data_IF_318731968424
#
_entry.id   IF_318731968424
#
_cell.length_a   1.000
_cell.length_b   1.000
_cell.length_c   1.000
_cell.angle_alpha   90.00
_cell.angle_beta   90.00
_cell.angle_gamma   90.00
#
_symmetry.space_group_name_H-M   'P 1'
#
loop_
_entity.id
_entity.type
_entity.pdbx_description
1 polymer ?
#
# COMPACT_ATOMS: atom_id res chain seq x y z
N UNK A 1 19.24 -26.68 17.64
CA UNK A 1 17.57 -26.68 17.60
C UNK A 1 16.36 -25.59 17.63
N UNK A 2 16.50 -25.74 16.04
CA UNK A 2 15.06 -24.51 15.64
C UNK A 2 13.78 -25.33 16.02
N UNK A 3 13.17 -24.76 17.13
CA UNK A 3 11.96 -25.14 17.20
C UNK A 3 10.82 -24.18 17.09
N UNK A 4 10.48 -25.05 15.65
CA UNK A 4 9.07 -24.94 14.65
C UNK A 4 7.87 -24.34 15.60
N UNK A 5 8.02 -22.47 15.42
CA UNK A 5 6.85 -22.28 16.04
C UNK A 5 5.59 -22.05 15.62
N UNK A 6 4.73 -23.03 15.81
CA UNK A 6 3.00 -22.53 15.01
C UNK A 6 2.87 -21.24 15.32
N UNK A 7 2.62 -20.72 13.55
CA UNK A 7 1.58 -19.61 13.43
C UNK A 7 0.28 -19.56 13.55
N UNK A 8 -0.55 -18.52 13.77
CA UNK A 8 -1.39 -18.38 13.81
C UNK A 8 -2.40 -17.60 12.63
N UNK A 9 -3.24 -18.27 11.78
CA UNK A 9 -3.55 -17.71 10.73
C UNK A 9 -5.01 -17.17 10.75
N UNK A 10 -5.89 -16.28 10.56
CA UNK A 10 -7.04 -16.04 9.55
C UNK A 10 -7.33 -15.55 8.92
N UNK A 11 -7.62 -17.04 8.10
CA UNK A 11 -7.90 -16.34 6.66
C UNK A 11 -9.32 -16.09 6.29
N UNK A 12 -10.01 -14.82 5.84
CA UNK A 12 -11.10 -14.33 5.25
C UNK A 12 -11.02 -14.26 4.04
N UNK A 13 -10.31 -14.18 3.18
CA UNK A 13 -9.94 -13.96 1.92
C UNK A 13 -11.04 -14.31 1.30
N UNK A 14 -11.76 -13.51 0.02
CA UNK A 14 -12.83 -14.05 -0.78
C UNK A 14 -14.02 -14.03 -0.20
N UNK A 15 -13.94 -14.42 1.08
CA UNK A 15 -15.35 -14.23 1.76
C UNK A 15 -15.92 -12.57 1.64
N UNK A 16 -16.92 -12.58 0.82
CA UNK A 16 -17.60 -11.28 -0.03
C UNK A 16 -18.97 -11.17 0.45
N UNK A 17 -19.25 -12.25 1.73
CA UNK A 17 -20.17 -11.81 2.02
C UNK A 17 -20.54 -11.68 3.57
N UNK A 18 -19.07 -11.31 4.49
CA UNK A 18 -18.86 -10.36 5.52
C UNK A 18 -19.46 -8.86 5.48
N UNK A 19 -20.32 -9.18 6.03
CA UNK A 19 -20.78 -7.51 6.14
C UNK A 19 -20.63 -6.96 7.33
N UNK A 20 -20.24 -7.31 8.50
CA UNK A 20 -19.88 -7.08 9.61
C UNK A 20 -19.14 -7.34 10.44
N UNK A 21 -18.01 -6.97 10.94
CA UNK A 21 -16.76 -7.20 11.74
C UNK A 21 -16.87 -6.44 12.64
N UNK A 22 -17.62 -6.61 14.53
CA UNK A 22 -17.61 -6.29 15.38
C UNK A 22 -16.33 -5.59 15.96
N UNK A 23 -16.42 -4.24 16.00
CA UNK A 23 -15.38 -3.45 16.58
C UNK A 23 -14.32 -4.30 17.60
N UNK A 24 -14.23 -5.14 18.08
CA UNK A 24 -13.26 -5.72 19.15
C UNK A 24 -12.80 -7.02 18.78
N UNK A 25 -13.16 -7.51 17.77
CA UNK A 25 -13.15 -8.99 17.15
C UNK A 25 -11.69 -8.69 16.60
N UNK A 26 -11.41 -7.90 15.69
CA UNK A 26 -9.99 -8.30 15.00
C UNK A 26 -8.68 -8.12 16.66
N UNK A 27 -9.34 -6.80 17.02
CA UNK A 27 -8.12 -6.30 18.21
C UNK A 27 -7.65 -7.34 19.55
N UNK A 28 -8.69 -8.29 19.40
CA UNK A 28 -9.24 -9.60 20.50
C UNK A 28 -8.00 -10.42 20.02
N UNK A 29 -7.68 -10.49 18.62
CA UNK A 29 -6.37 -11.60 18.11
C UNK A 29 -5.12 -11.30 18.21
N UNK A 30 -4.86 -10.78 19.25
CA UNK A 30 -3.49 -10.12 20.03
C UNK A 30 -1.87 -11.37 19.49
N UNK A 31 -2.47 -12.74 19.44
CA UNK A 31 -1.59 -13.20 19.12
C UNK A 31 -1.43 -13.87 17.33
N UNK A 32 -2.40 -13.25 17.09
CA UNK A 32 -2.60 -13.65 15.37
C UNK A 32 -1.46 -13.13 14.57
N UNK A 33 -0.38 -13.98 13.76
CA UNK A 33 0.98 -13.69 12.86
C UNK A 33 0.21 -13.57 11.77
N UNK A 34 -0.93 -14.19 11.07
CA UNK A 34 -0.84 -13.93 9.62
C UNK A 34 -2.52 -13.85 9.64
N UNK A 35 -2.96 -12.01 8.58
CA UNK A 35 -4.03 -12.09 8.43
C UNK A 35 -4.50 -11.42 6.91
N UNK A 36 -5.29 -12.67 6.73
CA UNK A 36 -6.00 -12.76 5.11
C UNK A 36 -7.55 -11.85 5.20
N UNK A 37 -7.28 -10.93 4.28
CA UNK A 37 -8.53 -10.00 4.48
C UNK A 37 -8.95 -9.90 2.52
N UNK A 38 -8.12 -10.23 2.35
CA UNK A 38 -8.65 -10.40 0.79
C UNK A 38 -9.34 -10.73 0.29
N UNK A 39 -10.14 -9.04 -0.88
CA UNK A 39 -11.41 -9.46 -1.82
C UNK A 39 -12.68 -10.04 -0.45
N UNK A 40 -12.98 -9.31 0.85
CA UNK A 40 -14.02 -9.34 1.60
C UNK A 40 -14.27 -8.75 2.09
N UNK A 41 -13.83 -8.06 3.45
CA UNK A 41 -14.41 -6.53 4.05
C UNK A 41 -13.83 -6.04 3.55
N UNK A 42 -15.12 -4.51 3.14
CA UNK A 42 -13.97 -2.75 2.96
C UNK A 42 -15.15 -1.97 3.49
N UNK A 43 -16.05 -2.97 4.62
CA UNK A 43 -16.37 -1.63 5.91
C UNK A 43 -16.72 -0.86 6.63
N UNK A 44 -15.19 -0.81 6.80
CA UNK A 44 -14.65 -0.17 7.26
C UNK A 44 -14.62 1.19 8.39
N UNK A 45 -14.91 1.20 9.76
CA UNK A 45 -15.67 2.50 10.01
C UNK A 45 -14.37 3.74 10.76
N UNK A 46 -14.29 4.67 10.30
CA UNK A 46 -13.61 5.70 11.24
C UNK A 46 -13.96 5.75 12.55
N UNK A 47 -12.70 6.28 13.59
CA UNK A 47 -12.69 6.21 14.77
C UNK A 47 -12.96 7.73 15.38
N UNK A 48 -13.71 8.44 14.32
CA UNK A 48 -14.19 10.15 14.75
C UNK A 48 -15.75 9.95 15.29
N UNK A 49 -15.80 10.87 16.44
CA UNK A 49 -16.53 11.12 17.29
C UNK A 49 -18.05 11.03 17.27
N UNK A 50 -18.21 10.26 18.54
CA UNK A 50 -19.83 9.79 18.76
C UNK A 50 -21.14 9.20 18.04
N UNK A 51 -20.19 7.89 17.39
CA UNK A 51 -21.71 7.40 16.99
C UNK A 51 -21.45 5.60 17.20
N UNK A 52 -22.70 5.24 17.97
CA UNK A 52 -22.32 3.50 18.34
C UNK A 52 -22.02 2.77 16.67
N UNK A 53 -20.92 2.38 16.68
CA UNK A 53 -20.07 1.44 15.48
C UNK A 53 -20.97 0.51 15.65
N UNK A 54 -21.19 -0.01 14.61
CA UNK A 54 -21.62 -1.56 13.55
C UNK A 54 -20.18 -2.13 13.41
N UNK A 55 -19.36 -1.60 13.08
CA UNK A 55 -18.12 -2.29 12.54
C UNK A 55 -16.55 -1.72 12.89
N UNK A 56 -15.82 -2.82 12.62
CA UNK A 56 -14.29 -2.40 13.23
C UNK A 56 -13.77 -1.22 12.39
N UNK A 57 -12.82 -0.62 13.14
CA UNK A 57 -12.08 0.13 12.46
C UNK A 57 -10.74 -0.21 12.11
N UNK A 58 -10.02 0.34 11.13
CA UNK A 58 -9.03 -0.42 10.68
C UNK A 58 -7.72 0.45 11.90
N UNK A 59 -8.02 0.87 12.68
CA UNK A 59 -7.17 1.57 13.86
C UNK A 59 -6.72 -0.12 14.55
N UNK A 60 -7.60 -1.23 14.55
CA UNK A 60 -7.71 -1.91 15.70
C UNK A 60 -6.25 -3.05 15.31
N UNK A 61 -5.98 -3.00 13.60
CA UNK A 61 -4.62 -3.99 13.34
C UNK A 61 -3.53 -3.10 14.00
N UNK A 62 -3.68 -2.21 14.72
CA UNK A 62 -2.35 -1.67 15.94
C UNK A 62 -2.43 -2.51 16.77
N UNK A 63 -3.55 -3.41 17.45
CA UNK A 63 -3.68 -4.23 18.81
C UNK A 63 -2.99 -5.77 18.03
N UNK A 64 -2.71 -5.59 16.94
CA UNK A 64 -2.26 -7.31 16.57
C UNK A 64 -0.35 -7.02 16.37
N UNK A 65 0.17 -6.89 17.83
CA UNK A 65 1.45 -7.25 18.18
C UNK A 65 2.59 -8.18 17.57
N UNK A 66 1.81 -9.11 16.79
CA UNK A 66 2.34 -10.51 16.51
C UNK A 66 2.08 -10.33 14.93
N UNK A 67 1.49 -9.35 14.07
CA UNK A 67 1.38 -9.89 12.47
C UNK A 67 2.01 -9.48 11.91
N UNK A 68 2.75 -10.46 11.06
CA UNK A 68 3.58 -10.59 10.29
C UNK A 68 3.48 -10.81 8.23
N UNK A 69 2.00 -11.22 8.96
CA UNK A 69 1.65 -11.20 7.12
C UNK A 69 -0.07 -10.22 7.18
N UNK A 70 -0.17 -9.59 6.41
CA UNK A 70 -1.26 -9.31 6.30
C UNK A 70 -1.62 -9.03 4.77
N UNK A 71 -3.14 -9.81 4.34
CA UNK A 71 -3.64 -9.22 3.03
C UNK A 71 -5.22 -8.71 3.51
N UNK A 72 -4.89 -7.05 3.06
CA UNK A 72 -5.81 -5.96 2.95
C UNK A 72 -6.50 -4.86 1.82
N UNK A 73 -7.94 -4.82 1.78
CA UNK A 73 -8.31 -4.04 0.73
C UNK A 73 -8.90 -2.86 1.54
N UNK A 74 -8.54 -1.51 1.18
CA UNK A 74 -8.69 -0.36 1.88
C UNK A 74 -9.21 0.66 0.73
N UNK A 75 -10.86 0.41 0.46
CA UNK A 75 -11.06 1.57 -0.66
C UNK A 75 -11.23 2.54 -0.31
N UNK A 76 -11.13 2.79 0.54
CA UNK A 76 -11.79 4.77 1.17
C UNK A 76 -10.09 5.17 1.97
N UNK A 77 -9.75 5.98 0.86
CA UNK A 77 -8.23 6.13 1.80
C UNK A 77 -8.53 7.38 3.24
N UNK A 78 -9.33 8.29 3.06
CA UNK A 78 -9.33 8.86 4.00
C UNK A 78 -9.70 7.84 5.68
N UNK A 79 -9.73 7.18 5.76
CA UNK A 79 -10.38 6.03 6.81
C UNK A 79 -8.96 5.73 7.31
N UNK A 80 -8.11 5.94 6.53
CA UNK A 80 -6.56 5.17 7.24
C UNK A 80 -5.67 5.76 8.36
N UNK A 81 -5.82 5.31 9.01
CA UNK A 81 -5.25 5.48 10.51
C UNK A 81 -3.87 5.97 10.13
N UNK A 82 -3.09 7.14 10.60
CA UNK A 82 -1.70 7.61 10.81
C UNK A 82 -0.63 6.01 11.62
N UNK A 83 0.44 6.32 10.74
CA UNK A 83 1.44 5.10 10.87
C UNK A 83 0.65 3.27 11.50
N UNK A 84 0.06 2.89 10.43
CA UNK A 84 -1.10 1.74 10.57
C UNK A 84 0.04 0.63 10.21
N UNK A 85 0.78 1.10 9.89
CA UNK A 85 1.19 -0.30 9.47
C UNK A 85 3.02 -0.41 9.97
N UNK A 86 3.67 -1.44 10.26
CA UNK A 86 4.92 -1.28 11.18
C UNK A 86 5.96 -2.12 10.54
N UNK A 87 7.29 -2.21 11.00
CA UNK A 87 8.39 -3.08 10.63
C UNK A 87 8.39 -4.31 10.50
N UNK A 88 7.56 -4.89 10.91
CA UNK A 88 7.30 -6.30 12.31
C UNK A 88 6.57 -6.88 10.79
N UNK A 89 5.93 -6.30 9.32
CA UNK A 89 4.94 -6.82 8.56
C UNK A 89 6.14 -7.32 7.19
N UNK A 90 6.40 -8.68 7.58
CA UNK A 90 7.05 -9.33 6.24
C UNK A 90 6.47 -9.41 5.08
N UNK A 91 4.97 -10.22 5.16
CA UNK A 91 4.31 -10.55 3.70
C UNK A 91 3.28 -9.36 3.48
N UNK A 92 2.96 -8.94 2.60
CA UNK A 92 1.87 -8.36 2.30
C UNK A 92 1.40 -8.12 0.86
N UNK A 93 -0.12 -7.95 0.94
CA UNK A 93 -0.72 -7.26 -0.49
C UNK A 93 -1.62 -6.21 0.22
N UNK A 94 -1.26 -5.18 0.06
CA UNK A 94 -2.09 -3.78 0.48
C UNK A 94 -2.23 -3.10 -0.91
N UNK A 95 -4.24 -3.11 -0.69
CA UNK A 95 -4.65 -1.91 -2.13
C UNK A 95 -5.45 -0.93 -0.98
N UNK A 96 -4.68 0.06 -1.42
CA UNK A 96 -5.40 0.84 -1.25
C UNK A 96 -5.89 2.25 -1.94
N UNK A 97 -7.30 2.24 -1.97
CA UNK A 97 -7.97 3.62 -2.62
C UNK A 97 -9.14 2.97 -3.70
N UNK A 98 -10.33 3.27 -3.97
CA UNK A 98 -11.62 2.49 -4.61
C UNK A 98 -11.04 2.28 -6.41
N UNK A 99 -9.85 2.72 -6.78
CA UNK A 99 -9.26 2.38 -8.31
C UNK A 99 -9.23 0.76 -8.58
N UNK A 100 -8.91 0.34 -7.34
CA UNK A 100 -8.18 -1.11 -6.92
C UNK A 100 -8.91 -2.18 -7.03
N UNK A 101 -8.98 -3.23 -7.46
CA UNK A 101 -9.93 -4.91 -7.16
C UNK A 101 -8.77 -5.46 -6.80
N UNK A 102 -9.14 -6.56 -6.22
CA UNK A 102 -8.09 -7.58 -5.50
C UNK A 102 -7.54 -8.44 -6.66
N UNK A 103 -8.68 -8.78 -7.72
CA UNK A 103 -8.04 -9.62 -8.89
C UNK A 103 -6.90 -9.20 -9.40
N UNK A 104 -5.71 -9.86 -9.97
CA UNK A 104 -4.37 -10.05 -10.29
C UNK A 104 -3.33 -9.56 -9.40
N UNK A 105 -3.52 -9.57 -8.08
CA UNK A 105 -2.71 -9.26 -7.09
C UNK A 105 -1.95 -10.77 -7.17
N UNK A 106 -0.47 -10.60 -7.46
CA UNK A 106 0.61 -11.87 -7.72
C UNK A 106 0.86 -12.54 -6.16
N UNK A 107 0.68 -13.22 -5.73
CA UNK A 107 0.89 -13.65 -4.33
C UNK A 107 2.32 -13.92 -4.08
N UNK A 108 3.26 -13.87 -4.96
CA UNK A 108 4.80 -14.34 -4.82
C UNK A 108 5.44 -12.66 -4.35
N UNK A 109 4.67 -11.91 -4.56
CA UNK A 109 5.51 -10.29 -4.44
C UNK A 109 4.64 -9.37 -3.38
N UNK A 110 5.83 -9.04 -2.24
CA UNK A 110 4.95 -8.20 -1.51
C UNK A 110 4.45 -6.74 -2.46
N UNK A 111 3.09 -6.46 -2.24
CA UNK A 111 2.54 -5.53 -3.30
C UNK A 111 2.04 -4.59 -2.82
N UNK A 112 2.43 -3.67 -3.08
CA UNK A 112 1.30 -2.44 -2.76
C UNK A 112 0.59 -1.62 -4.17
N UNK A 113 -0.46 -1.23 -3.97
CA UNK A 113 -1.55 -0.92 -4.88
C UNK A 113 -2.09 0.66 -4.19
N UNK A 114 -1.18 2.14 -4.35
CA UNK A 114 -2.25 3.20 -3.86
C UNK A 114 -2.48 3.93 -4.85
N UNK A 115 -3.58 4.17 -4.74
CA UNK A 115 -4.34 5.82 -5.49
C UNK A 115 -3.61 6.70 -4.54
N UNK A 116 -3.22 7.55 -4.89
CA UNK A 116 -2.88 9.26 -4.45
C UNK A 116 -3.97 9.86 -4.39
N UNK A 117 -3.90 10.81 -3.06
CA UNK A 117 -5.28 11.62 -2.90
C UNK A 117 -4.25 12.75 -2.63
N UNK A 118 -5.33 13.95 -1.99
CA UNK A 118 -4.64 14.89 -1.95
C UNK A 118 -3.83 15.04 -0.71
N UNK A 119 -4.87 13.92 0.05
CA UNK A 119 -4.94 14.42 1.74
C UNK A 119 -3.73 13.19 2.09
N UNK A 120 -3.15 11.63 1.43
CA UNK A 120 -2.19 11.37 1.94
C UNK A 120 -1.28 11.47 2.09
N UNK A 121 -0.39 12.24 3.18
CA UNK A 121 0.75 12.23 3.21
C UNK A 121 1.73 11.18 3.35
N UNK A 122 1.88 10.39 2.64
CA UNK A 122 3.33 9.90 3.11
C UNK A 122 3.69 9.20 4.55
N UNK A 123 3.26 8.67 5.59
CA UNK A 123 3.67 8.68 6.29
C UNK A 123 4.95 7.15 6.68
N UNK A 124 5.17 7.34 8.07
CA UNK A 124 6.84 6.43 8.27
C UNK A 124 5.67 4.66 7.97
N UNK A 125 4.96 4.52 8.15
CA UNK A 125 4.29 3.13 7.65
C UNK A 125 4.48 3.07 6.45
N UNK A 126 3.69 3.76 5.68
CA UNK A 126 3.60 4.01 4.16
C UNK A 126 4.84 4.03 3.85
N UNK A 127 5.71 4.91 4.23
CA UNK A 127 7.23 4.79 4.06
C UNK A 127 7.61 3.49 3.62
N UNK A 128 7.81 2.49 4.58
CA UNK A 128 8.18 1.77 4.88
C UNK A 128 7.72 0.35 3.99
N UNK A 129 6.10 0.54 3.72
CA UNK A 129 5.55 -0.33 2.55
C UNK A 129 6.50 -0.16 1.19
N UNK A 130 6.84 1.32 0.80
CA UNK A 130 7.06 1.65 -0.60
C UNK A 130 8.30 1.22 -0.62
N UNK A 131 9.55 1.09 0.41
CA UNK A 131 10.48 0.57 0.40
C UNK A 131 10.90 -0.76 0.57
N UNK A 132 9.65 -1.93 0.85
CA UNK A 132 9.87 -2.87 0.84
C UNK A 132 8.70 -3.79 -0.23
N UNK A 133 8.55 -2.73 -1.32
CA UNK A 133 7.61 -3.66 -2.51
C UNK A 133 8.25 -3.87 -3.67
N UNK A 134 7.90 -5.35 -4.09
CA UNK A 134 8.59 -5.70 -4.68
C UNK A 134 7.38 -5.62 -6.03
N UNK A 135 6.49 -5.44 -6.06
CA UNK A 135 5.54 -4.94 -6.96
C UNK A 135 4.84 -3.75 -6.37
N UNK A 136 4.63 -2.44 -6.87
CA UNK A 136 4.19 -1.24 -6.56
C UNK A 136 3.17 -0.42 -7.73
N UNK A 137 2.00 -0.36 -7.79
CA UNK A 137 0.85 0.21 -8.46
C UNK A 137 0.54 1.29 -7.79
N UNK A 138 0.13 2.34 -8.53
CA UNK A 138 0.56 3.71 -8.38
C UNK A 138 -0.97 4.24 -9.14
N UNK A 139 -1.80 5.20 -8.73
CA UNK A 139 -2.72 6.09 -9.32
C UNK A 139 -2.82 7.14 -9.07
N UNK A 140 -2.55 8.13 -9.91
CA UNK A 140 -2.53 9.49 -9.64
C UNK A 140 -3.53 10.38 -10.25
N UNK A 141 -4.44 9.81 -9.85
CA UNK A 141 -6.15 10.36 -10.88
C UNK A 141 -6.19 11.28 -9.67
N UNK A 142 -6.12 12.88 -9.86
CA UNK A 142 -6.82 13.50 -8.92
C UNK A 142 -7.01 15.00 -9.81
N UNK A 143 -8.40 14.66 -9.56
CA UNK A 143 -9.38 15.83 -10.06
C UNK A 143 -8.72 17.29 -9.71
N UNK A 144 -8.54 17.81 -10.85
CA UNK A 144 -8.13 19.39 -10.43
C UNK A 144 -7.20 19.94 -9.63
N UNK A 145 -6.10 19.03 -9.49
CA UNK A 145 -4.63 19.45 -9.28
C UNK A 145 -3.29 19.14 -10.01
N UNK A 146 -2.79 20.49 -10.27
CA UNK A 146 -1.97 20.95 -11.21
C UNK A 146 -0.81 20.55 -10.81
N UNK A 147 -0.81 20.65 -8.91
CA UNK A 147 0.35 20.50 -8.20
C UNK A 147 1.34 19.18 -7.92
N UNK A 148 0.52 18.02 -8.42
CA UNK A 148 1.40 16.78 -7.92
C UNK A 148 2.78 16.34 -9.16
N UNK A 149 3.33 17.06 -8.58
CA UNK A 149 4.72 17.01 -9.53
C UNK A 149 5.61 15.78 -9.35
N UNK A 150 5.64 15.40 -7.85
CA UNK A 150 6.30 14.17 -7.03
C UNK A 150 5.21 13.36 -6.42
N UNK A 151 5.69 11.72 -6.80
CA UNK A 151 5.15 11.05 -5.22
C UNK A 151 5.67 11.15 -4.16
N UNK A 152 6.75 10.96 -4.49
CA UNK A 152 7.45 11.57 -3.07
C UNK A 152 8.15 12.56 -3.42
N UNK A 153 7.61 13.67 -2.03
CA UNK A 153 7.47 14.88 -2.49
C UNK A 153 8.20 15.45 -0.85
N UNK A 154 8.68 14.21 -0.10
CA UNK A 154 9.61 14.75 1.16
C UNK A 154 10.72 14.96 1.08
N UNK A 155 11.04 16.33 1.77
CA UNK A 155 12.13 17.28 1.81
C UNK A 155 12.65 16.27 3.07
N UNK A 156 12.34 15.44 3.88
CA UNK A 156 12.62 14.56 4.88
C UNK A 156 12.84 12.95 4.01
N UNK A 157 12.47 12.72 3.15
CA UNK A 157 13.79 12.08 2.32
C UNK A 157 14.72 12.27 1.26
N UNK A 158 15.39 13.04 1.97
CA UNK A 158 16.71 13.83 1.75
C UNK A 158 17.89 13.31 1.49
N UNK A 159 18.55 11.87 2.09
CA UNK A 159 19.52 11.24 1.60
C UNK A 159 19.11 9.97 1.50
N UNK A 160 17.87 9.03 1.87
CA UNK A 160 17.97 7.47 0.95
C UNK A 160 18.05 7.26 -0.55
N UNK A 161 19.17 7.27 -0.68
CA UNK A 161 19.55 7.00 -1.92
C UNK A 161 18.73 6.52 -3.34
N UNK A 162 18.06 5.70 -2.10
CA UNK A 162 16.99 4.79 -3.17
C UNK A 162 15.88 4.47 -2.31
N UNK A 163 14.70 5.35 -2.96
CA UNK A 163 13.44 5.54 -2.84
C UNK A 163 12.70 3.52 -2.54
N UNK A 164 13.19 3.13 -4.02
CA UNK A 164 12.48 1.65 -3.79
C UNK A 164 13.70 0.35 -4.01
N UNK A 165 14.41 0.38 -3.16
CA UNK A 165 15.88 -0.57 -2.84
C UNK A 165 15.61 -1.97 -3.36
N UNK A 166 13.98 -2.24 -3.40
CA UNK A 166 13.98 -4.03 -4.09
C UNK A 166 13.11 -4.06 -5.09
N UNK A 167 12.42 -2.96 -5.58
CA UNK A 167 11.16 -3.17 -6.42
C UNK A 167 11.63 -3.71 -7.77
N UNK A 168 10.69 -4.51 -8.26
CA UNK A 168 10.93 -5.03 -9.45
C UNK A 168 9.78 -4.82 -10.01
N UNK A 169 8.64 -4.71 -10.02
CA UNK A 169 7.80 -4.34 -10.82
C UNK A 169 6.81 -2.99 -10.39
N UNK A 170 6.86 -1.64 -11.82
CA UNK A 170 6.21 -0.95 -11.13
C UNK A 170 5.39 -0.70 -12.28
N UNK A 171 4.18 -0.30 -11.94
CA UNK A 171 2.54 0.23 -12.28
C UNK A 171 2.48 1.12 -12.08
N UNK A 172 1.93 2.45 -13.27
CA UNK A 172 1.63 3.67 -13.28
C UNK A 172 0.41 3.98 -14.01
N UNK A 173 -0.78 4.75 -13.53
CA UNK A 173 -2.21 4.79 -13.85
C UNK A 173 -2.75 6.33 -14.07
N UNK A 174 -2.88 7.21 -14.76
CA UNK A 174 -3.64 8.22 -14.65
C UNK A 174 -2.69 9.12 -14.66
N UNK A 175 -1.31 9.52 -15.63
CA UNK A 175 -0.08 10.41 -14.99
C UNK A 175 -0.20 11.81 -15.84
N UNK A 176 -1.59 12.27 -15.89
CA UNK A 176 -1.70 13.52 -16.27
C UNK A 176 -0.66 15.05 -16.32
N UNK A 177 -0.03 15.08 -14.53
CA UNK A 177 0.74 15.74 -14.64
C UNK A 177 1.88 15.39 -13.64
N UNK A 178 2.42 14.15 -13.53
CA UNK A 178 3.43 13.39 -13.04
C UNK A 178 5.15 14.08 -13.55
N UNK A 179 6.02 14.56 -13.10
CA UNK A 179 7.31 15.03 -13.67
C UNK A 179 8.03 14.07 -13.15
N UNK A 180 8.24 13.44 -12.03
CA UNK A 180 8.76 12.75 -11.80
C UNK A 180 8.03 11.40 -10.36
N UNK A 181 9.01 9.97 -9.94
CA UNK A 181 8.09 9.50 -9.34
C UNK A 181 8.71 9.98 -7.97
N UNK A 182 10.36 10.47 -7.56
CA UNK A 182 10.69 11.05 -6.75
C UNK A 182 11.15 12.47 -6.82
N UNK A 183 11.34 13.20 -5.61
CA UNK A 183 12.06 14.25 -5.82
C UNK A 183 13.14 14.51 -6.03
N UNK A 184 14.19 13.56 -5.40
CA UNK A 184 15.69 13.56 -5.59
C UNK A 184 16.12 12.09 -6.51
N UNK A 185 17.41 12.50 -7.29
CA UNK A 185 17.41 11.79 -8.30
C UNK A 185 17.81 10.46 -8.36
N UNK A 186 16.63 9.53 -8.67
CA UNK A 186 16.84 8.35 -8.76
C UNK A 186 18.20 7.47 -9.56
N UNK A 187 19.26 6.79 -9.04
CA UNK A 187 20.34 6.57 -9.72
C UNK A 187 20.01 5.44 -10.80
N UNK A 188 20.64 4.77 -11.54
CA UNK A 188 20.20 4.06 -12.41
C UNK A 188 20.34 2.90 -11.48
N UNK A 189 21.27 2.55 -10.49
CA UNK A 189 20.90 1.47 -9.07
C UNK A 189 19.83 1.34 -8.52
N UNK A 190 19.14 2.17 -9.20
CA UNK A 190 17.55 1.89 -8.13
C UNK A 190 16.56 1.00 -9.30
N UNK A 191 16.95 1.13 -10.57
CA UNK A 191 16.26 0.33 -11.20
C UNK A 191 16.64 -0.97 -12.40
N UNK A 192 18.07 -1.64 -11.43
CA UNK A 192 18.38 -2.25 -12.24
C UNK A 192 17.92 -3.91 -12.30
N UNK A 193 16.78 -4.22 -12.12
CA UNK A 193 15.46 -4.88 -11.86
C UNK A 193 14.51 -5.04 -12.78
N UNK A 194 13.83 -3.92 -13.34
CA UNK A 194 12.49 -3.75 -14.09
C UNK A 194 12.28 -4.33 -14.96
N UNK A 195 11.12 -5.29 -15.10
CA UNK A 195 10.06 -5.77 -15.84
C UNK A 195 9.04 -4.86 -16.08
N UNK A 196 9.18 -3.91 -17.63
CA UNK A 196 7.76 -3.21 -17.47
C UNK A 196 6.63 -3.41 -18.26
N UNK A 197 5.52 -4.02 -17.34
CA UNK A 197 4.22 -4.20 -18.03
C UNK A 197 3.48 -3.16 -18.04
N UNK A 198 3.14 -2.38 -19.72
CA UNK A 198 2.37 -1.33 -20.04
C UNK A 198 0.83 -1.38 -20.45
N UNK A 199 -0.71 -0.43 -19.64
CA UNK A 199 -1.24 -0.19 -20.08
C UNK A 199 -1.75 1.10 -19.94
N UNK A 200 -1.58 1.77 -20.80
CA UNK A 200 -2.18 3.03 -20.84
C UNK A 200 -1.71 4.26 -22.17
N UNK A 201 -2.47 5.29 -22.06
CA UNK A 201 -2.01 5.75 -23.17
C UNK A 201 -0.93 7.37 -23.39
N UNK A 202 -0.31 6.80 -24.35
CA UNK A 202 1.58 7.59 -24.07
C UNK A 202 0.88 9.02 -25.13
N UNK A 203 1.57 9.66 -24.23
CA UNK A 203 2.21 10.99 -25.11
C UNK A 203 2.79 12.11 -23.95
N UNK A 204 2.56 12.06 -22.87
CA UNK A 204 3.48 12.91 -21.80
C UNK A 204 4.92 12.15 -20.83
N UNK A 205 4.93 11.09 -21.24
CA UNK A 205 5.89 10.49 -20.38
C UNK A 205 7.43 9.90 -21.41
N UNK A 206 7.53 10.41 -22.57
CA UNK A 206 8.55 10.22 -23.27
C UNK A 206 9.59 10.82 -22.64
N UNK A 207 9.39 12.10 -22.08
CA UNK A 207 10.56 12.44 -21.40
C UNK A 207 11.07 12.01 -20.53
N UNK A 208 10.41 11.64 -19.57
CA UNK A 208 10.63 10.91 -17.93
C UNK A 208 11.17 9.68 -18.33
N UNK A 209 10.87 8.49 -19.59
CA UNK A 209 11.60 7.19 -19.83
C UNK A 209 12.46 7.41 -20.44
N UNK A 210 13.67 8.73 -20.60
CA UNK A 210 14.92 8.65 -21.51
C UNK A 210 16.14 8.48 -20.47
N UNK A 211 15.92 8.40 -19.19
CA UNK A 211 16.87 8.30 -18.27
C UNK A 211 17.22 6.75 -18.19
N UNK A 212 16.16 5.95 -18.84
CA UNK A 212 16.82 4.80 -18.59
C UNK A 212 17.60 3.55 -19.74
N UNK A 213 17.88 4.17 -20.52
CA UNK A 213 18.83 3.63 -21.02
C UNK A 213 20.14 4.16 -21.50
N UNK A 214 21.36 4.27 -20.39
CA UNK A 214 22.39 3.88 -21.16
C UNK A 214 22.77 2.87 -19.99
#
# INVERSE_FOLDING_TARGET
>A
MTQIRKKRLLDLSGCSGIEVISPNVISSLKRLDDLGMGNSFNQWEDEGVNVQRSNASLSKLKHLSKLTSLDLHITYGNILPENLFSDKLERYHILIGNAWKWHGVDETFNTLKLKQSTRNQLDQGLKLLLKRSEALYLDLHVPNNADITYIINSIHWSYTHNAFPILESLFLNNLVSLESVCYSQLTAESFWKFKNHKSGKLSQIEESLFIFRY
#
